data_IF_481627195169
#
_entry.id   IF_481627195169
#
_cell.length_a   1.000
_cell.length_b   1.000
_cell.length_c   1.000
_cell.angle_alpha   90.00
_cell.angle_beta   90.00
_cell.angle_gamma   90.00
#
_symmetry.space_group_name_H-M   'P 1'
#
loop_
_entity.id
_entity.type
_entity.pdbx_description
1 polymer ?
#
# COMPACT_ATOMS: atom_id res chain seq x y z
N UNK A 1 -8.25 -71.84 -24.81
CA UNK A 1 -7.20 -72.17 -23.68
C UNK A 1 -6.48 -71.01 -23.20
N UNK A 2 -6.53 -70.85 -21.88
CA UNK A 2 -6.30 -69.54 -21.16
C UNK A 2 -6.11 -67.97 -21.61
N UNK A 3 -6.71 -67.58 -20.79
CA UNK A 3 -7.11 -67.03 -19.42
C UNK A 3 -5.73 -66.38 -19.22
N UNK A 4 -5.50 -64.83 -17.96
CA UNK A 4 -4.66 -64.51 -17.96
C UNK A 4 -4.24 -63.52 -18.85
N UNK A 5 -3.75 -62.28 -18.72
CA UNK A 5 -4.06 -60.72 -17.51
C UNK A 5 -4.18 -59.64 -18.10
N UNK A 6 -5.28 -59.02 -17.65
CA UNK A 6 -5.60 -57.55 -18.07
C UNK A 6 -5.01 -56.93 -16.92
N UNK A 7 -4.03 -56.34 -16.94
CA UNK A 7 -3.28 -55.30 -15.66
C UNK A 7 -4.12 -53.89 -15.82
N UNK A 8 -5.39 -54.09 -15.35
CA UNK A 8 -5.63 -52.83 -15.24
C UNK A 8 -4.90 -51.53 -13.90
N UNK A 9 -4.43 -50.98 -14.86
CA UNK A 9 -3.71 -49.68 -14.05
C UNK A 9 -4.49 -48.85 -13.41
N UNK A 10 -5.06 -48.44 -12.23
CA UNK A 10 -5.53 -48.48 -11.32
C UNK A 10 -5.94 -46.81 -11.70
N UNK A 11 -6.41 -45.97 -12.00
CA UNK A 11 -7.16 -44.54 -12.42
C UNK A 11 -6.84 -43.79 -11.46
N UNK A 12 -5.95 -42.51 -10.60
CA UNK A 12 -6.36 -42.22 -9.48
C UNK A 12 -7.25 -41.31 -9.49
N UNK A 13 -8.00 -41.26 -8.61
CA UNK A 13 -9.19 -40.57 -8.28
C UNK A 13 -8.22 -39.00 -8.05
N UNK A 14 -9.35 -37.92 -8.59
CA UNK A 14 -8.98 -36.61 -7.97
C UNK A 14 -9.05 -36.72 -6.32
N UNK A 15 -8.12 -35.99 -5.85
CA UNK A 15 -8.59 -35.07 -4.52
C UNK A 15 -9.08 -34.33 -4.41
N UNK A 16 -10.20 -35.01 -3.36
CA UNK A 16 -10.99 -33.85 -2.79
C UNK A 16 -10.53 -32.41 -2.55
N UNK A 17 -10.81 -31.56 -2.39
CA UNK A 17 -10.61 -30.24 -2.00
C UNK A 17 -10.17 -29.91 -0.75
N UNK A 18 -8.99 -29.50 -0.33
CA UNK A 18 -8.26 -28.92 0.78
C UNK A 18 -9.49 -27.84 1.38
N UNK A 19 -9.28 -28.70 2.55
CA UNK A 19 -10.48 -28.19 3.72
C UNK A 19 -9.90 -26.88 3.78
N UNK A 20 -11.21 -25.70 3.48
CA UNK A 20 -11.18 -24.38 4.14
C UNK A 20 -11.10 -24.79 5.59
N UNK A 21 -10.19 -24.36 6.48
CA UNK A 21 -10.12 -24.04 7.65
C UNK A 21 -11.15 -22.80 7.89
N UNK A 22 -12.24 -23.46 8.38
CA UNK A 22 -13.22 -22.23 8.92
C UNK A 22 -12.54 -21.44 9.85
N UNK A 23 -11.60 -20.33 9.56
CA UNK A 23 -11.32 -19.45 10.86
C UNK A 23 -13.11 -18.77 11.29
N UNK A 24 -13.34 -19.04 11.47
CA UNK A 24 -14.81 -18.95 12.78
C UNK A 24 -14.38 -17.08 12.66
N UNK A 25 -15.72 -16.42 11.92
CA UNK A 25 -15.37 -14.95 12.28
C UNK A 25 -16.31 -14.72 13.84
N UNK A 26 -15.63 -14.90 14.30
CA UNK A 26 -16.03 -14.52 16.19
C UNK A 26 -16.71 -13.24 15.74
N UNK A 27 -17.95 -12.99 16.09
CA UNK A 27 -18.42 -12.14 16.13
C UNK A 27 -18.06 -10.68 16.86
N UNK A 28 -17.80 -9.75 16.59
CA UNK A 28 -16.89 -8.58 16.91
C UNK A 28 -17.85 -8.94 18.46
N UNK A 29 -17.07 -8.58 19.70
CA UNK A 29 -18.04 -8.30 21.11
C UNK A 29 -16.75 -7.47 22.01
N UNK A 30 -17.90 -6.51 22.76
CA UNK A 30 -17.64 -5.96 23.74
C UNK A 30 -16.16 -5.95 24.59
N UNK A 31 -16.43 -7.23 24.84
CA UNK A 31 -14.94 -8.02 25.91
C UNK A 31 -13.72 -8.00 25.12
N UNK A 32 -13.64 -7.97 23.36
CA UNK A 32 -12.65 -7.92 22.56
C UNK A 32 -11.95 -6.20 22.85
N UNK A 33 -12.78 -5.03 22.99
CA UNK A 33 -11.99 -4.34 23.50
C UNK A 33 -11.24 -3.99 24.96
N UNK A 34 -11.83 -4.88 26.09
CA UNK A 34 -11.24 -5.10 27.10
C UNK A 34 -9.91 -5.55 27.45
N UNK A 35 -9.87 -7.14 26.31
CA UNK A 35 -8.54 -7.69 25.82
C UNK A 35 -8.04 -7.26 25.10
N UNK A 36 -8.10 -6.35 24.37
CA UNK A 36 -7.08 -5.76 23.54
C UNK A 36 -6.19 -4.56 24.42
N UNK A 37 -6.92 -4.06 25.13
CA UNK A 37 -6.75 -2.88 25.86
C UNK A 37 -5.59 -3.58 26.83
N UNK A 38 -6.25 -4.76 27.90
CA UNK A 38 -5.23 -5.72 28.91
C UNK A 38 -3.93 -6.31 28.07
N UNK A 39 -3.76 -6.74 26.77
CA UNK A 39 -3.00 -6.84 25.97
C UNK A 39 -1.70 -6.10 25.87
N UNK A 40 -2.30 -5.15 25.19
CA UNK A 40 -1.13 -3.83 24.98
C UNK A 40 -0.68 -3.56 26.26
N UNK A 41 -1.82 -3.58 27.27
CA UNK A 41 -0.88 -3.25 28.60
C UNK A 41 0.67 -4.12 28.74
N UNK A 42 -0.27 -5.20 28.79
CA UNK A 42 1.14 -6.45 29.59
C UNK A 42 2.06 -6.10 28.37
N UNK A 43 2.06 -5.52 27.40
CA UNK A 43 3.19 -5.77 26.19
C UNK A 43 4.18 -4.33 26.86
N UNK A 44 3.25 -3.31 27.13
CA UNK A 44 3.76 -1.92 27.44
C UNK A 44 4.78 -2.51 29.20
N UNK A 45 3.60 -2.86 29.48
CA UNK A 45 4.70 -3.10 31.39
C UNK A 45 6.02 -4.49 31.21
N UNK A 46 6.26 -4.75 29.78
CA UNK A 46 7.04 -5.73 30.19
C UNK A 46 8.17 -5.48 29.16
N UNK A 47 9.26 -5.73 29.73
CA UNK A 47 10.88 -5.03 29.89
C UNK A 47 11.16 -5.83 29.11
N UNK A 48 10.96 -7.06 28.11
CA UNK A 48 11.57 -7.96 27.25
C UNK A 48 10.93 -7.71 25.93
N UNK A 49 12.04 -7.42 24.85
CA UNK A 49 11.67 -7.66 23.31
C UNK A 49 10.44 -8.74 23.30
N UNK A 50 8.95 -8.35 22.75
CA UNK A 50 8.17 -9.06 21.94
C UNK A 50 8.58 -9.48 20.99
N UNK A 51 8.16 -10.79 20.72
CA UNK A 51 7.78 -11.84 19.33
C UNK A 51 7.19 -11.14 18.24
N UNK A 52 7.26 -11.20 17.08
CA UNK A 52 6.75 -10.27 15.80
C UNK A 52 5.18 -11.21 16.16
N UNK A 53 5.26 -12.73 16.28
CA UNK A 53 3.90 -13.11 15.94
C UNK A 53 2.69 -12.48 17.54
N UNK A 54 3.62 -12.61 18.71
CA UNK A 54 2.49 -12.34 19.32
C UNK A 54 2.07 -10.56 19.09
N UNK A 55 3.05 -9.57 18.56
CA UNK A 55 2.81 -8.53 18.06
C UNK A 55 1.53 -8.93 16.99
N UNK A 56 1.64 -9.75 16.04
CA UNK A 56 0.66 -9.90 14.92
C UNK A 56 -0.73 -10.11 15.45
N UNK A 57 -0.49 -11.12 16.47
CA UNK A 57 -1.94 -11.11 17.38
C UNK A 57 -2.66 -10.04 18.34
N UNK A 58 -2.02 -9.54 19.13
CA UNK A 58 -2.52 -8.49 20.12
C UNK A 58 -3.31 -7.61 18.54
N UNK A 59 -2.44 -6.93 17.69
CA UNK A 59 -3.13 -6.23 16.40
C UNK A 59 -4.33 -6.81 15.60
N UNK A 60 -4.31 -7.93 16.22
CA UNK A 60 -5.50 -8.94 14.89
C UNK A 60 -6.68 -8.61 16.25
N UNK A 61 -6.56 -8.04 17.55
CA UNK A 61 -7.58 -8.43 18.69
C UNK A 61 -8.05 -7.07 18.21
N UNK A 62 -6.94 -6.09 18.46
CA UNK A 62 -7.32 -4.57 18.37
C UNK A 62 -8.07 -4.66 16.77
N UNK A 63 -7.89 -5.39 15.94
CA UNK A 63 -8.68 -4.60 14.58
C UNK A 63 -10.14 -5.19 14.60
N UNK A 64 -10.38 -6.39 15.81
CA UNK A 64 -11.80 -7.05 15.86
C UNK A 64 -12.18 -5.83 16.60
N UNK A 65 -11.52 -5.37 17.65
CA UNK A 65 -12.45 -4.08 18.82
C UNK A 65 -12.66 -2.98 17.83
N UNK A 66 -11.43 -2.63 17.13
CA UNK A 66 -11.85 -1.14 16.15
C UNK A 66 -13.06 -1.49 15.14
N UNK A 67 -13.05 -2.46 14.27
CA UNK A 67 -14.80 -3.00 13.95
C UNK A 67 -15.89 -2.94 14.78
N UNK A 68 -15.70 -3.42 15.61
CA UNK A 68 -16.97 -3.44 16.58
C UNK A 68 -17.44 -2.00 16.92
N UNK A 69 -16.15 -1.18 17.20
CA UNK A 69 -16.46 0.23 17.41
C UNK A 69 -17.08 1.06 16.54
N UNK A 70 -16.35 0.94 15.50
CA UNK A 70 -16.89 1.63 14.20
C UNK A 70 -17.90 1.27 13.55
N UNK A 71 -18.82 0.04 14.01
CA UNK A 71 -20.14 -0.83 13.95
C UNK A 71 -20.88 0.01 14.70
N UNK A 72 -21.12 0.49 15.87
CA UNK A 72 -21.53 1.15 16.95
C UNK A 72 -21.78 2.60 16.75
N UNK A 73 -20.71 3.15 16.13
CA UNK A 73 -20.57 5.06 15.33
C UNK A 73 -21.55 4.87 14.22
N UNK A 74 -21.32 4.08 13.53
CA UNK A 74 -21.83 3.82 12.04
C UNK A 74 -23.67 3.69 12.60
N UNK A 75 -24.00 2.93 13.56
CA UNK A 75 -25.64 2.91 14.17
C UNK A 75 -25.89 4.29 14.92
N UNK A 76 -25.02 5.01 15.73
CA UNK A 76 -25.50 6.15 16.06
C UNK A 76 -25.85 7.43 14.98
N UNK A 77 -25.09 7.23 14.00
CA UNK A 77 -25.18 8.48 12.50
C UNK A 77 -26.28 7.50 11.69
N UNK A 78 -27.04 6.41 11.80
CA UNK A 78 -28.11 6.70 10.86
C UNK A 78 -29.55 6.22 12.12
N UNK A 79 -30.15 7.76 11.86
CA UNK A 79 -31.37 7.54 12.22
C UNK A 79 -32.08 8.48 11.24
N UNK A 80 -31.92 8.08 9.84
CA UNK A 80 -33.09 8.51 8.69
C UNK A 80 -33.81 7.75 7.90
N UNK A 81 -35.10 7.52 8.59
CA UNK A 81 -36.48 6.98 8.12
C UNK A 81 -36.42 5.23 8.77
N UNK A 82 -37.19 6.24 9.96
CA UNK A 82 -38.95 5.97 9.39
C UNK A 82 -39.83 6.63 11.38
N UNK A 83 -41.20 6.77 10.47
CA UNK A 83 -41.46 7.96 11.59
C UNK A 83 -42.18 7.49 13.30
N UNK A 84 -41.28 8.37 13.80
CA UNK A 84 -42.64 8.95 14.93
C UNK A 84 -42.38 10.52 15.44
N UNK A 85 -43.03 11.29 15.42
CA UNK A 85 -42.85 12.68 15.83
C UNK A 85 -42.25 12.59 17.29
N UNK A 86 -41.21 13.62 17.38
CA UNK A 86 -40.18 13.40 18.61
C UNK A 86 -40.53 15.15 18.83
N UNK A 87 -41.40 14.26 20.17
CA UNK A 87 -41.81 15.88 21.15
C UNK A 87 -40.41 16.96 21.07
N UNK A 88 -40.59 18.01 21.21
CA UNK A 88 -39.26 19.28 21.19
C UNK A 88 -38.51 19.04 22.51
N UNK A 89 -38.73 17.67 23.80
CA UNK A 89 -38.78 18.33 24.43
C UNK A 89 -37.18 16.88 24.85
N UNK A 90 -37.80 15.73 23.63
CA UNK A 90 -36.71 14.48 23.51
C UNK A 90 -34.58 15.10 22.39
N UNK A 91 -35.43 16.50 22.05
CA UNK A 91 -34.19 17.40 20.89
C UNK A 91 -33.31 18.11 22.41
N UNK A 92 -34.23 18.27 23.15
CA UNK A 92 -33.50 19.00 24.64
C UNK A 92 -32.56 18.12 24.94
N UNK A 93 -33.37 16.86 25.27
CA UNK A 93 -32.67 15.79 26.25
C UNK A 93 -31.46 15.40 25.80
N UNK A 94 -31.52 15.55 23.85
CA UNK A 94 -30.34 15.09 23.15
C UNK A 94 -29.04 16.08 23.02
N UNK A 95 -29.43 17.48 23.41
CA UNK A 95 -28.70 18.50 23.86
C UNK A 95 -28.03 18.97 25.33
N UNK A 96 -28.74 17.91 26.28
CA UNK A 96 -27.51 17.34 27.23
C UNK A 96 -26.39 17.52 27.01
N UNK A 97 -25.10 17.67 27.36
CA UNK A 97 -23.76 17.60 27.05
C UNK A 97 -23.57 16.33 27.47
N UNK A 98 -23.55 15.39 26.97
CA UNK A 98 -22.67 14.16 27.78
C UNK A 98 -21.27 14.89 28.42
N UNK A 99 -21.32 14.50 29.92
CA UNK A 99 -20.52 14.88 30.43
C UNK A 99 -19.17 14.89 30.15
N UNK A 100 -17.81 15.74 29.94
CA UNK A 100 -16.64 15.90 29.91
C UNK A 100 -15.85 14.61 30.94
N UNK A 101 -16.34 13.43 30.86
CA UNK A 101 -15.62 12.58 31.48
C UNK A 101 -15.13 11.99 30.61
N UNK A 102 -14.06 11.75 30.59
CA UNK A 102 -12.48 10.84 30.09
C UNK A 102 -12.69 9.60 29.35
N UNK A 103 -12.41 9.55 28.15
CA UNK A 103 -12.04 8.47 27.42
C UNK A 103 -13.15 7.73 26.48
N UNK A 104 -13.12 8.31 25.47
CA UNK A 104 -14.20 7.63 24.26
C UNK A 104 -13.19 6.49 24.24
N UNK A 105 -13.97 5.10 23.70
CA UNK A 105 -13.19 3.88 23.80
C UNK A 105 -12.47 3.71 22.57
N UNK A 106 -12.29 4.55 21.71
CA UNK A 106 -11.49 4.72 20.39
C UNK A 106 -10.82 5.52 20.62
N UNK A 107 -10.36 6.61 21.27
CA UNK A 107 -9.43 7.55 21.55
C UNK A 107 -8.31 6.76 22.65
N UNK A 108 -8.75 6.36 23.59
CA UNK A 108 -8.00 5.23 23.84
C UNK A 108 -7.29 4.13 23.62
N UNK A 109 -8.51 3.32 23.15
CA UNK A 109 -7.53 2.27 21.92
C UNK A 109 -6.09 2.90 21.11
N UNK A 110 -7.04 4.09 20.24
CA UNK A 110 -5.88 4.61 19.48
C UNK A 110 -4.62 5.31 20.28
N UNK A 111 -4.74 5.89 21.72
CA UNK A 111 -3.41 6.10 22.14
C UNK A 111 -3.22 4.77 22.78
N UNK A 112 -3.40 4.25 23.11
CA UNK A 112 -1.93 3.08 23.61
C UNK A 112 -1.97 2.20 22.54
N UNK A 113 -2.27 2.17 21.36
CA UNK A 113 -1.49 1.73 20.21
C UNK A 113 -0.57 2.08 19.76
N UNK A 114 -0.52 3.73 19.65
CA UNK A 114 0.39 4.83 19.09
C UNK A 114 1.32 4.57 20.52
N UNK A 115 0.94 4.61 21.52
CA UNK A 115 2.10 4.52 22.55
C UNK A 115 3.20 3.28 22.65
N UNK A 116 2.15 2.12 21.99
CA UNK A 116 2.70 0.43 21.70
C UNK A 116 3.92 0.61 20.82
N UNK A 117 3.00 1.70 19.32
CA UNK A 117 4.59 1.72 18.59
C UNK A 117 5.56 2.35 18.80
N UNK A 118 5.24 3.24 20.07
CA UNK A 118 6.66 4.24 20.53
C UNK A 118 7.27 3.55 20.73
N UNK A 119 6.87 2.05 21.63
CA UNK A 119 7.68 1.71 22.74
C UNK A 119 9.09 0.92 21.72
N UNK A 120 11.06 1.42 22.64
CA UNK A 120 11.52 1.24 22.17
C UNK A 120 11.78 -0.34 21.62
N UNK A 121 11.36 -1.64 22.38
CA UNK A 121 11.85 -2.75 21.92
C UNK A 121 11.36 -3.33 21.21
N UNK A 122 9.61 -2.42 20.78
CA UNK A 122 8.90 -3.23 19.74
C UNK A 122 9.31 -3.05 18.29
N UNK A 123 9.70 -3.58 17.56
CA UNK A 123 9.82 -3.59 15.95
C UNK A 123 8.76 -3.43 15.14
N UNK A 124 9.33 -2.46 14.46
CA UNK A 124 7.99 -2.34 13.67
C UNK A 124 8.52 -3.21 11.90
N UNK A 125 7.36 -4.19 12.03
CA UNK A 125 8.00 -5.13 10.62
C UNK A 125 6.66 -4.39 9.84
N UNK A 126 7.14 -4.26 8.65
CA UNK A 126 5.73 -4.23 7.48
C UNK A 126 4.34 -4.76 7.62
N UNK A 127 4.37 -5.75 8.05
CA UNK A 127 2.94 -6.19 8.67
C UNK A 127 2.37 -5.95 10.17
N UNK A 128 3.27 -5.55 10.47
CA UNK A 128 3.23 -4.67 12.05
C UNK A 128 2.52 -3.41 11.61
N UNK A 129 2.89 -2.68 10.53
CA UNK A 129 2.35 -1.59 10.11
C UNK A 129 1.28 -1.23 9.43
N UNK A 130 1.04 -2.46 8.85
CA UNK A 130 -0.39 -2.91 8.07
C UNK A 130 -1.58 -2.93 9.00
N UNK A 131 -1.25 -3.77 9.86
CA UNK A 131 -2.19 -4.06 10.93
C UNK A 131 -2.47 -2.76 12.25
N UNK A 132 -0.89 -2.01 12.08
CA UNK A 132 -1.36 -0.43 12.87
C UNK A 132 -2.54 0.40 11.93
N UNK A 133 -2.19 1.02 10.79
CA UNK A 133 -2.50 1.78 9.92
C UNK A 133 -4.20 0.94 9.37
N UNK A 134 -4.41 -0.44 9.30
CA UNK A 134 -5.64 -0.84 9.15
C UNK A 134 -6.59 -0.09 10.58
N UNK A 135 -6.22 -0.80 11.46
CA UNK A 135 -6.77 -0.45 12.72
C UNK A 135 -7.29 1.28 13.23
N UNK A 136 -6.08 1.66 12.86
CA UNK A 136 -6.47 3.45 13.01
C UNK A 136 -7.30 3.89 11.45
N UNK A 137 -7.21 3.07 10.87
CA UNK A 137 -8.06 3.79 9.67
C UNK A 137 -9.47 3.49 10.04
N UNK A 138 -9.69 2.39 10.53
CA UNK A 138 -11.19 2.25 10.84
C UNK A 138 -11.60 3.08 12.50
N UNK A 139 -10.76 3.38 12.87
CA UNK A 139 -11.22 4.40 14.20
C UNK A 139 -11.09 5.76 13.63
N UNK A 140 -10.94 6.10 12.56
CA UNK A 140 -11.03 7.50 11.98
C UNK A 140 -10.06 8.18 12.76
N UNK A 141 -9.11 8.11 12.88
CA UNK A 141 -8.00 8.49 13.84
C UNK A 141 -6.13 8.77 12.52
N UNK A 142 -6.24 9.31 11.85
CA UNK A 142 -5.11 9.55 10.84
C UNK A 142 -3.90 10.22 11.41
N UNK A 143 -3.92 11.16 12.56
CA UNK A 143 -3.61 11.85 12.86
C UNK A 143 -1.83 11.46 13.78
N UNK A 144 -2.02 10.14 13.75
CA UNK A 144 -0.33 9.52 14.24
C UNK A 144 0.19 8.90 12.83
N UNK A 145 -0.16 9.21 12.04
CA UNK A 145 0.38 8.48 10.89
C UNK A 145 1.74 9.24 10.50
N UNK A 146 1.67 9.90 10.25
CA UNK A 146 2.95 11.04 9.96
C UNK A 146 4.28 10.68 11.29
N UNK A 147 3.92 10.41 12.19
CA UNK A 147 4.97 10.08 13.40
C UNK A 147 5.58 8.28 13.25
N UNK A 148 4.40 7.54 13.20
CA UNK A 148 4.67 6.49 12.97
C UNK A 148 5.27 6.02 11.57
N UNK A 149 4.83 6.90 10.34
CA UNK A 149 5.91 6.21 9.34
C UNK A 149 7.47 7.22 9.67
N UNK A 150 7.39 8.11 9.92
CA UNK A 150 8.92 8.35 10.37
C UNK A 150 9.88 7.07 10.91
N UNK A 151 9.02 6.89 12.66
CA UNK A 151 9.18 5.97 13.39
C UNK A 151 9.70 5.05 12.53
N UNK A 152 9.12 4.23 11.46
CA UNK A 152 9.17 2.97 10.72
C UNK A 152 10.21 2.77 10.52
N UNK A 153 11.06 4.02 9.60
CA UNK A 153 12.70 4.86 8.80
C UNK A 153 13.33 4.35 9.48
N UNK A 154 12.88 5.22 10.80
CA UNK A 154 14.20 5.44 12.21
C UNK A 154 14.41 4.89 13.17
N UNK A 155 13.57 4.03 13.44
CA UNK A 155 13.42 3.25 15.00
C UNK A 155 14.82 2.26 15.04
N UNK A 156 15.42 2.10 16.00
CA UNK A 156 16.85 1.47 16.36
C UNK A 156 16.06 -0.05 16.30
N UNK A 157 16.25 -1.17 15.95
CA UNK A 157 16.09 -2.31 16.00
C UNK A 157 16.65 -3.28 17.05
N UNK A 158 15.73 -3.69 18.13
CA UNK A 158 16.03 -4.40 19.22
C UNK A 158 16.77 -5.73 18.86
N UNK A 159 17.96 -6.37 19.13
CA UNK A 159 18.17 -7.02 18.60
C UNK A 159 18.03 -8.58 19.49
N UNK A 160 16.97 -9.35 19.42
CA UNK A 160 16.45 -10.78 20.18
C UNK A 160 17.17 -10.87 20.66
N UNK A 161 17.49 -11.73 21.77
CA UNK A 161 18.13 -12.51 22.36
C UNK A 161 19.54 -12.17 23.38
N UNK A 162 19.70 -10.98 23.52
CA UNK A 162 21.04 -10.12 24.01
C UNK A 162 20.88 -9.48 25.22
N UNK A 163 21.53 -9.69 26.03
CA UNK A 163 21.86 -9.15 27.16
C UNK A 163 23.05 -8.34 27.96
N UNK A 164 23.28 -7.19 27.75
CA UNK A 164 21.76 -6.01 27.48
C UNK A 164 21.21 -6.23 26.09
N UNK A 165 20.25 -5.33 26.11
CA UNK A 165 19.81 -5.51 24.45
C UNK A 165 20.50 -4.15 23.73
N UNK A 166 21.02 -4.79 22.81
CA UNK A 166 21.80 -3.94 21.60
C UNK A 166 20.94 -3.60 20.72
N UNK A 167 21.04 -2.67 20.30
CA UNK A 167 20.45 -1.72 19.48
C UNK A 167 21.20 -1.46 18.44
N UNK A 168 20.52 -1.98 17.14
CA UNK A 168 20.93 -1.53 15.97
C UNK A 168 20.98 -0.47 15.42
N UNK A 169 21.60 0.06 14.57
CA UNK A 169 21.12 1.82 14.32
C UNK A 169 19.98 1.66 12.62
N UNK A 170 19.24 2.70 12.78
CA UNK A 170 18.60 2.46 11.51
C UNK A 170 18.94 2.26 9.95
N UNK A 171 18.18 1.81 9.08
CA UNK A 171 18.92 2.48 8.02
C UNK A 171 17.57 2.82 7.21
N UNK A 172 17.57 4.02 7.34
CA UNK A 172 16.33 4.83 6.54
C UNK A 172 16.25 4.67 5.49
N UNK A 173 17.62 4.81 4.64
CA UNK A 173 17.74 4.90 3.16
C UNK A 173 17.87 3.70 2.72
N UNK A 174 17.45 2.03 3.44
CA UNK A 174 17.81 1.00 2.79
C UNK A 174 16.26 0.55 2.14
N UNK A 175 16.52 -0.40 0.80
CA UNK A 175 15.17 -0.73 0.08
C UNK A 175 13.90 -1.42 1.47
N UNK A 176 14.50 -2.08 2.19
CA UNK A 176 14.12 -2.90 3.58
C UNK A 176 13.23 -1.85 4.15
N UNK A 177 13.42 -0.66 4.54
CA UNK A 177 13.21 0.08 5.31
C UNK A 177 11.61 1.04 4.39
N UNK A 178 11.53 0.32 3.50
CA UNK A 178 10.42 1.28 2.14
C UNK A 178 9.05 0.62 2.81
N UNK A 179 8.49 1.57 2.89
CA UNK A 179 6.31 1.74 2.96
C UNK A 179 5.97 0.82 1.90
N UNK A 180 5.14 -0.36 2.10
CA UNK A 180 4.90 -0.92 1.49
C UNK A 180 3.57 -0.15 0.50
N UNK A 181 3.28 -0.03 -1.09
CA UNK A 181 2.58 1.05 -2.04
C UNK A 181 0.59 0.76 -1.22
N UNK A 182 0.70 -0.64 -0.68
CA UNK A 182 -0.86 -0.40 -0.43
C UNK A 182 -1.24 0.18 0.65
N UNK A 183 0.04 -0.12 1.98
CA UNK A 183 -0.18 0.78 3.03
C UNK A 183 0.03 1.62 2.58
N UNK A 184 0.81 2.59 1.86
CA UNK A 184 0.70 4.30 2.07
C UNK A 184 -0.54 4.54 1.65
N UNK A 185 -1.11 3.96 0.43
CA UNK A 185 -2.34 3.92 -0.29
C UNK A 185 -3.43 4.36 0.63
N UNK A 186 -3.23 3.04 1.57
CA UNK A 186 -4.69 2.88 2.57
C UNK A 186 -4.59 3.91 4.05
N UNK A 187 -3.13 4.35 4.40
CA UNK A 187 -3.00 5.90 5.31
C UNK A 187 -3.62 6.77 4.08
N UNK A 188 -3.39 6.84 3.04
CA UNK A 188 -3.84 8.28 2.35
C UNK A 188 -5.52 8.23 2.25
N UNK A 189 -6.49 7.55 1.68
CA UNK A 189 -7.42 7.27 1.89
C UNK A 189 -8.18 7.64 3.07
N UNK A 190 -8.07 7.33 4.52
CA UNK A 190 -7.92 7.46 5.61
C UNK A 190 -7.46 9.03 5.58
N UNK A 191 -6.66 9.55 5.33
CA UNK A 191 -6.23 11.17 5.40
C UNK A 191 -7.51 11.67 4.75
N UNK A 192 -7.73 10.62 3.42
CA UNK A 192 -8.71 11.51 2.60
C UNK A 192 -10.01 11.67 3.02
N UNK A 193 -11.08 11.02 3.66
CA UNK A 193 -11.82 10.45 4.26
C UNK A 193 -12.08 11.66 5.62
N UNK A 194 -10.92 12.18 6.50
CA UNK A 194 -11.20 13.76 7.43
C UNK A 194 -11.12 14.36 6.69
N UNK A 195 -10.20 14.97 5.27
CA UNK A 195 -10.17 15.86 4.36
C UNK A 195 -9.14 16.98 5.26
N UNK A 196 -8.23 16.12 6.12
CA UNK A 196 -7.03 17.07 6.23
C UNK A 196 -6.35 17.16 4.84
N UNK A 197 -5.67 17.94 4.43
CA UNK A 197 -4.45 17.96 3.33
C UNK A 197 -3.66 18.15 3.96
N UNK A 198 -3.09 18.98 5.09
CA UNK A 198 -1.81 18.63 5.66
C UNK A 198 -1.21 17.43 5.69
N UNK A 199 -1.90 16.58 6.73
CA UNK A 199 -1.95 15.24 6.69
C UNK A 199 -2.21 14.09 5.35
N UNK A 200 -2.50 14.49 4.69
CA UNK A 200 -2.46 13.82 2.94
C UNK A 200 -1.37 13.81 2.62
N UNK A 201 -0.63 15.16 2.40
CA UNK A 201 0.56 15.68 1.92
C UNK A 201 2.12 15.14 2.57
N UNK A 202 1.71 14.97 4.24
CA UNK A 202 2.61 14.56 5.23
C UNK A 202 2.72 13.25 4.68
N UNK A 203 2.12 12.36 4.55
CA UNK A 203 2.12 10.86 4.35
C UNK A 203 2.26 10.54 3.18
N UNK A 204 2.65 11.56 2.01
CA UNK A 204 3.08 11.02 0.53
C UNK A 204 4.31 11.26 0.42
N UNK A 205 5.44 12.78 1.16
CA UNK A 205 5.97 12.96 1.74
C UNK A 205 7.21 11.78 2.28
N UNK A 206 6.12 11.24 3.54
CA UNK A 206 6.98 10.18 4.47
C UNK A 206 6.86 8.65 3.81
N UNK A 207 6.28 8.66 2.81
CA UNK A 207 6.06 7.36 2.09
C UNK A 207 6.33 7.45 0.92
N UNK A 208 5.84 7.67 -0.41
CA UNK A 208 6.46 7.87 -2.08
C UNK A 208 7.65 8.57 -1.79
N UNK A 209 7.78 9.37 -1.09
CA UNK A 209 8.93 10.62 -1.74
C UNK A 209 10.58 10.22 -0.72
N UNK A 210 10.34 9.01 -0.19
CA UNK A 210 11.31 8.44 0.79
C UNK A 210 12.47 7.69 -0.22
N UNK A 211 13.83 7.86 0.02
CA UNK A 211 15.04 7.17 -0.51
C UNK A 211 14.74 5.92 -1.05
N UNK A 212 13.97 5.45 0.50
CA UNK A 212 14.37 4.02 0.62
C UNK A 212 12.82 3.59 -0.13
N UNK A 213 11.78 4.13 -0.68
CA UNK A 213 10.63 3.87 -1.59
C UNK A 213 11.09 3.79 -3.23
N UNK A 214 12.38 4.91 -3.42
CA UNK A 214 12.44 4.60 -5.06
C UNK A 214 13.62 3.59 -5.09
N UNK A 215 14.52 3.31 -3.98
CA UNK A 215 15.68 2.25 -4.18
C UNK A 215 14.25 0.78 -4.12
N UNK A 216 13.70 0.97 -3.24
CA UNK A 216 12.54 -0.43 -3.48
C UNK A 216 11.84 -0.51 -4.57
N UNK A 217 11.14 0.51 -5.46
CA UNK A 217 10.85 0.68 -6.42
C UNK A 217 11.67 0.11 -8.03
N UNK A 218 13.19 0.64 -7.42
CA UNK A 218 14.02 0.71 -9.31
C UNK A 218 14.53 -1.20 -8.35
N UNK A 219 14.27 -1.89 -7.44
CA UNK A 219 14.18 -3.43 -7.38
C UNK A 219 13.24 -4.04 -7.76
N UNK A 220 11.58 -3.48 -7.27
CA UNK A 220 10.49 -3.97 -7.82
C UNK A 220 10.36 -3.63 -9.43
N UNK A 221 10.55 -2.88 -10.24
CA UNK A 221 9.92 -2.46 -11.13
C UNK A 221 11.39 -2.36 -12.42
N UNK A 222 12.13 -2.23 -12.24
CA UNK A 222 13.56 -2.11 -12.97
C UNK A 222 14.23 -3.70 -13.24
N UNK A 223 14.30 -4.35 -11.88
CA UNK A 223 15.43 -4.98 -11.65
C UNK A 223 14.80 -6.89 -12.45
N UNK A 224 13.04 -7.07 -12.44
CA UNK A 224 12.37 -7.75 -13.65
C UNK A 224 13.04 -7.96 -15.23
N UNK A 225 12.74 -6.76 -15.69
CA UNK A 225 12.90 -6.28 -17.24
C UNK A 225 14.67 -6.52 -17.15
N UNK A 226 15.23 -6.04 -16.55
CA UNK A 226 16.65 -5.80 -16.72
C UNK A 226 17.26 -7.40 -16.37
N UNK A 227 16.85 -8.30 -15.59
CA UNK A 227 17.11 -9.78 -15.29
C UNK A 227 16.47 -10.55 -16.73
N UNK A 228 15.44 -10.00 -17.27
CA UNK A 228 14.90 -10.57 -18.28
C UNK A 228 15.77 -10.05 -19.98
N UNK A 229 16.09 -9.37 -20.18
CA UNK A 229 17.41 -8.91 -20.79
C UNK A 229 18.99 -9.63 -20.58
N UNK A 230 18.99 -9.41 -19.41
CA UNK A 230 20.46 -9.83 -19.45
C UNK A 230 20.39 -11.44 -19.85
N UNK A 231 19.56 -12.13 -19.48
CA UNK A 231 18.89 -13.72 -19.96
C UNK A 231 19.17 -13.61 -21.42
N UNK A 232 18.74 -13.09 -21.89
CA UNK A 232 18.35 -12.85 -23.21
C UNK A 232 19.36 -13.58 -24.35
N UNK A 233 20.44 -13.25 -24.16
CA UNK A 233 21.83 -14.26 -25.09
C UNK A 233 21.44 -15.37 -25.63
N UNK A 234 21.49 -16.03 -23.73
CA UNK A 234 21.36 -17.51 -23.30
C UNK A 234 19.92 -18.15 -23.86
N UNK A 235 18.76 -17.57 -23.69
CA UNK A 235 17.72 -18.03 -24.24
C UNK A 235 17.45 -17.76 -25.94
N UNK A 236 18.33 -16.64 -26.44
CA UNK A 236 18.30 -17.39 -27.96
C UNK A 236 18.78 -17.95 -28.22
N UNK A 237 20.25 -18.06 -27.77
CA UNK A 237 20.78 -19.29 -28.28
C UNK A 237 20.26 -20.49 -28.08
N UNK A 238 19.73 -21.04 -26.85
CA UNK A 238 19.16 -21.90 -26.74
C UNK A 238 17.94 -22.28 -28.29
N UNK A 239 17.09 -21.04 -28.41
CA UNK A 239 16.05 -20.98 -29.31
C UNK A 239 16.55 -21.50 -30.64
N UNK A 240 17.69 -20.68 -31.11
CA UNK A 240 18.12 -20.63 -32.55
C UNK A 240 19.17 -22.03 -32.22
N UNK A 241 19.02 -22.79 -31.15
CA UNK A 241 20.07 -24.33 -31.91
C UNK A 241 18.76 -25.07 -32.04
N UNK A 242 17.60 -25.36 -31.30
CA UNK A 242 16.68 -25.52 -31.95
C UNK A 242 16.27 -25.37 -33.07
N UNK A 243 15.97 -24.27 -33.21
CA UNK A 243 15.43 -24.02 -34.47
C UNK A 243 16.47 -24.28 -36.06
N UNK A 244 18.16 -24.37 -35.75
CA UNK A 244 18.89 -25.09 -36.73
C UNK A 244 18.56 -26.40 -37.04
N UNK A 245 18.18 -27.23 -35.84
CA UNK A 245 17.91 -28.88 -35.94
C UNK A 245 16.83 -29.55 -36.69
N UNK A 246 15.92 -28.18 -37.38
CA UNK A 246 14.29 -28.37 -38.09
C UNK A 246 15.43 -28.27 -39.62
N UNK A 247 16.31 -27.12 -39.60
CA UNK A 247 16.81 -26.51 -41.38
C UNK A 247 17.42 -27.81 -41.63
N UNK A 248 17.45 -28.41 -43.25
CA UNK A 248 18.24 -28.98 -43.65
C UNK A 248 19.19 -28.47 -45.15
N UNK A 249 19.17 -27.09 -44.88
CA UNK A 249 19.59 -26.53 -46.48
C UNK A 249 20.51 -25.93 -45.72
N UNK A 250 21.24 -25.35 -44.32
CA UNK A 250 22.13 -24.90 -44.27
C UNK A 250 23.21 -25.94 -43.01
N UNK A 251 24.73 -25.60 -42.44
CA UNK A 251 25.35 -25.80 -42.03
C UNK A 251 24.80 -25.48 -40.47
N UNK A 252 24.40 -26.47 -39.35
CA UNK A 252 23.93 -26.09 -38.44
C UNK A 252 24.58 -25.11 -37.60
N UNK A 253 26.28 -25.11 -37.72
CA UNK A 253 26.95 -23.73 -37.07
C UNK A 253 26.48 -22.61 -37.52
N UNK A 254 26.61 -22.23 -38.74
CA UNK A 254 26.18 -20.93 -39.92
C UNK A 254 24.45 -20.87 -39.46
N UNK A 255 23.44 -21.67 -39.29
CA UNK A 255 22.10 -21.59 -38.99
C UNK A 255 21.60 -20.95 -37.42
N UNK A 256 22.47 -21.68 -37.11
CA UNK A 256 22.37 -20.63 -35.16
C UNK A 256 22.65 -19.47 -35.42
N UNK A 257 23.52 -19.11 -35.54
CA UNK A 257 24.31 -17.93 -35.28
C UNK A 257 23.38 -16.61 -36.58
N UNK A 258 22.55 -17.28 -37.31
CA UNK A 258 22.18 -16.55 -38.31
C UNK A 258 20.39 -16.02 -37.54
N UNK A 259 20.26 -17.19 -36.30
CA UNK A 259 18.85 -17.24 -36.31
C UNK A 259 19.18 -16.27 -35.02
N UNK A 260 20.16 -16.85 -34.52
CA UNK A 260 20.44 -16.12 -32.87
C UNK A 260 20.44 -14.43 -33.01
N UNK A 261 22.03 -13.78 -34.12
CA UNK A 261 21.29 -12.80 -34.85
C UNK A 261 20.27 -11.69 -35.06
N UNK A 262 19.40 -12.68 -35.93
CA UNK A 262 18.17 -12.41 -35.90
C UNK A 262 17.02 -12.21 -34.70
N UNK A 263 17.09 -13.19 -33.62
CA UNK A 263 16.26 -13.19 -32.52
C UNK A 263 17.00 -11.81 -31.36
N UNK A 264 18.06 -11.71 -31.48
CA UNK A 264 18.71 -10.70 -30.82
C UNK A 264 18.27 -9.51 -31.56
N UNK A 265 19.00 -8.70 -32.55
CA UNK A 265 18.23 -7.94 -33.20
C UNK A 265 16.70 -7.50 -32.72
N UNK A 266 16.02 -8.58 -32.81
CA UNK A 266 14.16 -8.24 -32.55
C UNK A 266 14.43 -8.14 -31.47
N UNK A 267 14.67 -8.51 -30.67
CA UNK A 267 14.79 -8.27 -28.74
C UNK A 267 15.40 -6.82 -28.64
N UNK A 268 16.24 -6.69 -28.80
CA UNK A 268 17.24 -5.07 -29.26
C UNK A 268 15.93 -4.45 -29.91
N UNK A 269 15.67 -4.27 -30.99
CA UNK A 269 14.59 -2.81 -31.09
C UNK A 269 13.14 -3.55 -30.44
N UNK A 270 12.78 -4.37 -30.03
CA UNK A 270 11.54 -4.25 -29.01
C UNK A 270 11.49 -3.98 -27.74
N UNK A 271 13.13 -4.10 -27.45
CA UNK A 271 12.96 -3.62 -26.23
C UNK A 271 13.25 -2.05 -25.75
N UNK A 272 13.83 -1.11 -26.61
CA UNK A 272 13.87 -0.09 -27.21
C UNK A 272 12.81 0.57 -27.45
N UNK A 273 11.71 0.18 -28.30
CA UNK A 273 10.09 0.80 -27.94
C UNK A 273 9.63 0.36 -26.68
N UNK A 274 10.27 -0.57 -26.38
CA UNK A 274 8.90 -0.46 -25.29
C UNK A 274 9.39 0.11 -23.91
N UNK A 275 10.85 0.55 -23.76
CA UNK A 275 11.02 2.14 -22.86
C UNK A 275 11.00 3.08 -23.02
N UNK A 276 10.66 3.33 -24.36
CA UNK A 276 10.12 4.84 -24.77
C UNK A 276 8.47 4.52 -24.41
N UNK A 277 7.85 3.66 -24.94
CA UNK A 277 6.77 3.35 -25.03
C UNK A 277 6.08 3.40 -22.99
N UNK A 278 6.86 2.68 -22.33
CA UNK A 278 6.93 2.75 -20.85
C UNK A 278 7.32 3.75 -19.85
N UNK A 279 8.07 4.59 -20.77
CA UNK A 279 8.19 6.53 -20.20
C UNK A 279 7.88 7.38 -20.37
N UNK A 280 6.81 6.92 -21.72
CA UNK A 280 6.16 8.40 -22.14
C UNK A 280 4.62 7.89 -22.13
N UNK A 281 4.42 6.81 -21.13
CA UNK A 281 2.82 6.78 -21.01
C UNK A 281 1.99 7.49 -20.71
N UNK A 282 0.98 8.26 -20.26
CA UNK A 282 0.32 9.34 -19.80
C UNK A 282 -0.94 9.34 -19.62
N UNK A 283 -1.35 8.22 -20.01
CA UNK A 283 -2.93 7.60 -19.91
C UNK A 283 -3.40 7.75 -18.07
N UNK A 284 -2.65 7.75 -17.45
CA UNK A 284 -2.88 7.82 -15.86
C UNK A 284 -2.84 9.04 -15.45
N UNK A 285 -2.78 10.19 -15.85
CA UNK A 285 -2.38 11.37 -15.91
C UNK A 285 -3.94 12.05 -16.07
N UNK A 286 -4.83 12.49 -14.40
CA UNK A 286 -6.10 13.02 -14.72
C UNK A 286 -5.77 14.16 -14.39
N UNK A 287 -5.34 15.03 -13.05
CA UNK A 287 -5.70 16.41 -12.53
C UNK A 287 -4.34 16.52 -12.78
N UNK A 288 -3.29 15.59 -12.57
CA UNK A 288 -1.63 16.13 -12.13
C UNK A 288 -0.89 15.93 -13.05
N UNK A 289 -0.28 16.41 -13.99
CA UNK A 289 0.46 16.43 -14.78
C UNK A 289 1.81 16.67 -14.64
N UNK A 290 3.40 16.10 -15.39
CA UNK A 290 4.24 16.80 -15.21
C UNK A 290 5.03 18.13 -15.57
N UNK A 291 5.56 18.69 -14.85
CA UNK A 291 5.96 20.03 -15.72
C UNK A 291 6.76 20.06 -16.79
N UNK A 292 6.85 20.84 -17.63
CA UNK A 292 7.97 20.71 -19.27
C UNK A 292 9.34 20.62 -18.75
N UNK A 293 10.00 20.10 -19.49
CA UNK A 293 11.60 20.30 -18.97
C UNK A 293 11.53 18.57 -18.05
N UNK A 294 10.47 18.06 -17.14
CA UNK A 294 11.39 17.18 -16.40
C UNK A 294 11.57 15.82 -16.86
N UNK A 295 12.76 15.27 -16.71
CA UNK A 295 13.47 14.39 -17.01
C UNK A 295 12.66 12.71 -17.09
N UNK A 296 12.51 12.62 -18.36
CA UNK A 296 11.54 10.59 -18.73
C UNK A 296 12.29 10.08 -17.25
N UNK A 297 13.31 9.68 -16.76
CA UNK A 297 13.75 9.08 -15.83
C UNK A 297 12.87 9.20 -14.25
N UNK A 298 13.09 10.33 -14.28
CA UNK A 298 12.35 11.35 -12.77
C UNK A 298 10.67 11.06 -13.12
N UNK A 299 10.33 11.15 -13.73
CA UNK A 299 8.53 11.13 -13.90
C UNK A 299 8.63 9.20 -13.90
N UNK A 300 9.25 8.33 -14.23
CA UNK A 300 8.80 6.98 -14.26
C UNK A 300 9.50 6.75 -12.61
N UNK A 301 10.39 7.05 -12.12
CA UNK A 301 10.27 6.37 -10.70
C UNK A 301 9.51 7.63 -9.86
N UNK A 302 8.85 8.52 -10.08
CA UNK A 302 8.35 9.22 -9.53
C UNK A 302 6.51 9.35 -9.50
N UNK A 303 6.49 8.49 -10.11
CA UNK A 303 5.18 7.96 -10.77
C UNK A 303 4.04 7.90 -10.29
N UNK A 304 4.57 7.23 -9.05
CA UNK A 304 3.55 6.71 -7.85
C UNK A 304 3.54 7.75 -6.54
N UNK A 305 4.39 8.94 -6.68
CA UNK A 305 4.35 9.94 -5.68
C UNK A 305 2.92 10.61 -6.57
N UNK A 306 2.96 11.38 -7.78
CA UNK A 306 2.22 12.01 -8.78
C UNK A 306 0.70 11.49 -8.55
N UNK A 307 0.77 9.94 -8.77
CA UNK A 307 -0.43 9.01 -8.58
C UNK A 307 -1.07 9.48 -7.75
N UNK A 308 -0.07 9.60 -6.47
CA UNK A 308 -1.22 9.48 -5.06
C UNK A 308 -1.31 11.39 -4.38
N UNK A 309 -0.64 11.76 -5.37
CA UNK A 309 -0.68 13.57 -5.18
C UNK A 309 -2.54 13.47 -6.43
N UNK A 310 -2.53 12.89 -7.15
CA UNK A 310 -3.45 12.92 -8.46
C UNK A 310 -4.57 12.92 -7.22
N UNK A 311 -4.70 11.70 -6.15
CA UNK A 311 -5.83 11.03 -5.68
C UNK A 311 -6.62 12.25 -4.53
N UNK A 312 -4.83 12.40 -4.33
CA UNK A 312 -5.79 14.25 -3.27
C UNK A 312 -6.25 15.44 -4.05
N UNK A 313 -5.63 15.31 -5.49
CA UNK A 313 -6.54 16.41 -6.34
C UNK A 313 -7.78 15.78 -6.48
N UNK A 314 -8.34 14.52 -6.67
CA UNK A 314 -9.16 14.41 -6.92
C UNK A 314 -10.36 14.31 -5.74
N UNK A 315 -9.86 14.29 -4.59
CA UNK A 315 -10.44 14.42 -3.85
C UNK A 315 -10.92 15.37 -2.73
N UNK A 316 -10.23 16.53 -3.37
CA UNK A 316 -10.05 17.83 -3.08
C UNK A 316 -11.05 18.60 -3.90
N UNK A 317 -10.94 18.16 -5.33
CA UNK A 317 -11.38 19.27 -6.12
C UNK A 317 -12.73 18.98 -6.67
N UNK A 318 -13.52 19.44 -7.76
CA UNK A 318 -14.47 19.23 -8.75
C UNK A 318 -14.62 17.82 -9.05
N UNK A 319 -15.39 17.05 -9.04
CA UNK A 319 -15.58 15.49 -9.96
C UNK A 319 -15.84 15.51 -11.23
N UNK A 320 -16.61 16.79 -11.54
CA UNK A 320 -17.24 17.15 -12.72
C UNK A 320 -16.03 17.61 -13.41
N UNK A 321 -15.92 17.20 -14.97
CA UNK A 321 -14.62 17.82 -15.75
C UNK A 321 -14.63 19.03 -16.32
N UNK A 322 -15.48 19.63 -16.37
CA UNK A 322 -15.92 20.94 -17.08
C UNK A 322 -16.09 22.01 -15.70
N UNK A 323 -15.79 21.67 -14.46
CA UNK A 323 -15.79 22.30 -13.51
C UNK A 323 -14.11 22.73 -12.84
N UNK A 324 -13.30 21.73 -13.69
CA UNK A 324 -12.06 21.46 -13.49
C UNK A 324 -11.65 22.78 -13.57
N UNK A 325 -10.49 23.70 -12.58
CA UNK A 325 -9.86 25.03 -13.12
C UNK A 325 -10.43 26.06 -12.58
N UNK A 326 -11.95 26.00 -11.96
CA UNK A 326 -12.67 26.90 -11.16
C UNK A 326 -12.36 26.83 -9.84
N UNK A 327 -11.90 26.19 -8.99
CA UNK A 327 -11.82 25.88 -7.86
C UNK A 327 -10.56 26.74 -7.42
N UNK A 328 -11.17 27.52 -6.49
CA UNK A 328 -10.43 28.52 -5.36
C UNK A 328 -10.82 28.28 -4.07
N UNK A 329 -9.44 28.03 -2.92
CA UNK A 329 -9.15 28.08 -2.02
C UNK A 329 -7.95 27.76 -1.35
N UNK A 330 -7.98 28.17 0.01
CA UNK A 330 -6.50 28.53 0.32
C UNK A 330 -5.34 27.19 0.65
N UNK A 331 -6.55 25.40 0.85
CA UNK A 331 -6.07 24.07 0.41
C UNK A 331 -5.74 24.00 -0.65
N UNK A 332 -6.37 24.99 -1.97
CA UNK A 332 -6.24 24.19 -3.46
C UNK A 332 -5.10 24.45 -3.58
N UNK A 333 -4.64 26.55 -3.34
CA UNK A 333 -3.70 26.86 -3.75
C UNK A 333 -2.49 26.17 -3.24
N UNK A 334 -2.43 25.81 -1.91
CA UNK A 334 -1.29 24.90 -1.03
C UNK A 334 -1.16 24.17 -1.58
N UNK A 335 -1.96 22.94 -2.27
CA UNK A 335 -1.78 21.89 -3.25
C UNK A 335 -1.43 22.36 -4.59
N UNK A 336 -1.48 23.27 -5.10
CA UNK A 336 -0.67 23.83 -6.52
C UNK A 336 0.73 24.40 -6.00
N UNK A 337 0.50 24.99 -4.98
CA UNK A 337 2.03 25.52 -4.44
C UNK A 337 3.09 24.60 -4.74
N UNK A 338 2.70 23.29 -3.94
CA UNK A 338 2.98 22.16 -3.15
C UNK A 338 3.35 21.14 -4.53
N UNK A 339 2.53 21.16 -5.33
CA UNK A 339 2.97 20.51 -6.86
C UNK A 339 3.71 20.91 -7.37
N UNK A 340 3.15 22.67 -7.83
CA UNK A 340 4.34 23.02 -8.60
C UNK A 340 6.18 23.12 -8.33
N UNK A 341 6.02 23.53 -6.72
CA UNK A 341 7.40 23.14 -6.28
C UNK A 341 8.32 21.97 -6.76
N UNK A 342 7.36 20.76 -6.97
CA UNK A 342 8.08 19.54 -7.04
C UNK A 342 7.89 19.17 -8.70
N UNK A 343 7.51 19.95 -9.52
CA UNK A 343 7.78 20.11 -10.58
C UNK A 343 6.34 19.07 -11.26
N UNK A 344 5.18 19.27 -10.70
CA UNK A 344 4.18 18.67 -11.18
C UNK A 344 3.20 19.98 -11.49
N UNK A 345 2.28 19.99 -12.41
CA UNK A 345 1.31 21.00 -12.89
C UNK A 345 -0.13 20.14 -12.60
N UNK A 346 -0.69 21.25 -11.55
CA UNK A 346 -2.27 20.86 -10.97
C UNK A 346 -3.00 21.34 -12.37
N UNK A 347 -4.05 20.68 -13.05
CA UNK A 347 -4.48 20.93 -14.09
C UNK A 347 -4.41 21.68 -15.27
N UNK A 348 -2.91 21.40 -15.94
CA UNK A 348 -2.76 21.47 -16.66
C UNK A 348 -3.91 22.09 -18.39
N UNK A 349 -3.67 23.17 -18.51
CA UNK A 349 -4.71 23.98 -19.23
C UNK A 349 -4.93 22.75 -21.10
N UNK A 350 -3.95 22.47 -21.37
CA UNK A 350 -3.74 21.71 -22.56
C UNK A 350 -4.65 20.70 -22.74
N UNK A 351 -4.56 20.11 -21.12
CA UNK A 351 -5.14 18.26 -21.33
C UNK A 351 -6.44 18.64 -20.86
N UNK A 352 -7.03 19.33 -20.22
CA UNK A 352 -8.33 20.15 -20.18
C UNK A 352 -9.19 19.70 -21.15
N UNK A 353 -10.41 18.94 -21.01
CA UNK A 353 -11.62 19.06 -22.11
C UNK A 353 -12.22 19.93 -22.35
N UNK A 354 -12.37 20.16 -24.06
CA UNK A 354 -12.72 21.59 -24.43
C UNK A 354 -11.52 22.22 -24.92
N UNK A 355 -10.36 22.42 -24.58
CA UNK A 355 -8.92 22.74 -25.24
C UNK A 355 -8.24 22.62 -26.01
N UNK A 356 -8.70 21.21 -26.76
CA UNK A 356 -7.84 19.86 -27.82
C UNK A 356 -8.23 20.68 -29.13
#
# INVERSE_FOLDING_TARGET
MNNSSRLLRARPAPASPFSTTNAATSVPTAADVEKAHEAILAILNRESVPSEDTLLEVLGVAERAARYLAAQDGQQQRPVGSGKPSTANSVLLDLEPHSADSSDPVETLSTLLYKLMKYPPVFISPKVLDGYITTQSLLEQPESFPEVLHLYANKPVATSNTTPVKYNKPSPNSAAAAVPSDVANRALDAAIKIKDLHLALSIVELTFRQPAYRRALIIRKIMPPLMGLALAPGAAYVLASKFAHYQQVVNPQSATQMAMVGIMTYVGAVSTIGVVAVTTANDQMDRISWAMGMALSERYLREEERAAVDRVAQAWGFKDPNRKGEEEGEEWEELREWAGLRGMVLDKVELMEGMQ
#
